data_IF_816945942716
#
_entry.id   IF_816945942716
#
_cell.length_a   1.000
_cell.length_b   1.000
_cell.length_c   1.000
_cell.angle_alpha   90.00
_cell.angle_beta   90.00
_cell.angle_gamma   90.00
#
_symmetry.space_group_name_H-M   'P 1'
#
loop_
_entity.id
_entity.type
_entity.pdbx_description
1 polymer ?
#
# COMPACT_ATOMS: atom_id res chain seq x y z
N UNK A 1 1.34 -58.23 22.44
CA UNK A 1 0.22 -57.55 21.27
C UNK A 1 -0.92 -57.15 22.12
N UNK A 2 -1.94 -55.89 21.44
CA UNK A 2 -0.71 -54.52 21.13
C UNK A 2 -1.06 -53.71 21.86
N UNK A 3 -0.36 -52.30 21.42
CA UNK A 3 -0.78 -51.13 22.20
C UNK A 3 -1.96 -50.43 21.70
N UNK A 4 -2.95 -49.46 22.26
CA UNK A 4 -3.19 -48.62 22.04
C UNK A 4 -3.08 -46.95 22.65
N UNK A 5 -1.90 -46.43 21.42
CA UNK A 5 -1.81 -45.37 21.85
C UNK A 5 -3.02 -44.04 21.36
N UNK A 6 -3.59 -43.54 22.07
CA UNK A 6 -4.53 -42.25 21.83
C UNK A 6 -3.91 -41.16 21.47
N UNK A 7 -3.71 -41.09 20.41
CA UNK A 7 -3.21 -39.53 19.70
C UNK A 7 -4.15 -38.51 20.45
N UNK A 8 -3.09 -37.09 20.93
CA UNK A 8 -3.53 -36.32 20.96
C UNK A 8 -3.64 -35.29 19.51
N UNK A 9 -4.89 -35.43 19.52
CA UNK A 9 -4.79 -34.43 18.01
C UNK A 9 -5.20 -32.96 18.76
N UNK A 10 -3.89 -32.58 18.84
CA UNK A 10 -3.72 -31.04 18.81
C UNK A 10 -4.08 -30.21 17.48
N UNK A 11 -5.69 -29.72 17.66
CA UNK A 11 -6.45 -28.51 16.86
C UNK A 11 -5.40 -27.84 16.31
N UNK A 12 -4.61 -27.00 16.29
CA UNK A 12 -3.42 -26.11 16.01
C UNK A 12 -4.56 -25.36 14.90
N UNK A 13 -5.44 -24.27 14.77
CA UNK A 13 -5.91 -23.58 13.86
C UNK A 13 -4.61 -23.01 12.97
N UNK A 14 -4.03 -23.62 11.99
CA UNK A 14 -3.11 -23.68 11.25
C UNK A 14 -3.45 -21.63 10.52
N UNK A 15 -2.96 -20.89 11.84
CA UNK A 15 -2.65 -19.23 10.83
C UNK A 15 -1.97 -19.26 9.60
N UNK A 16 -3.22 -19.15 8.65
CA UNK A 16 -2.46 -18.77 7.33
C UNK A 16 -2.09 -17.71 7.13
N UNK A 17 -0.92 -17.58 8.06
CA UNK A 17 0.11 -16.09 7.56
C UNK A 17 0.04 -16.16 5.94
N UNK A 18 -0.57 -15.06 5.60
CA UNK A 18 -0.20 -14.92 4.19
C UNK A 18 1.16 -14.23 3.98
N UNK A 19 1.55 -13.91 2.87
CA UNK A 19 2.40 -12.74 2.45
C UNK A 19 2.42 -11.44 2.16
N UNK A 20 2.44 -10.30 2.64
CA UNK A 20 2.48 -9.10 2.15
C UNK A 20 2.54 -9.25 0.83
N UNK A 21 1.22 -8.46 0.50
CA UNK A 21 1.47 -8.31 -1.25
C UNK A 21 1.49 -6.84 -1.64
N UNK A 22 2.00 -7.18 -2.85
CA UNK A 22 1.73 -5.48 -3.52
C UNK A 22 0.66 -5.14 -4.12
N UNK A 23 -0.25 -4.06 -3.61
CA UNK A 23 -1.26 -3.51 -3.59
C UNK A 23 -1.06 -2.89 -5.09
N UNK A 24 0.01 -1.63 -5.03
CA UNK A 24 -0.09 -0.64 -6.00
C UNK A 24 1.35 -0.14 -5.71
N UNK A 25 1.81 -0.34 -6.76
CA UNK A 25 2.99 0.62 -7.33
C UNK A 25 3.19 1.51 -8.65
N UNK A 26 3.23 2.82 -8.29
CA UNK A 26 3.55 3.94 -9.24
C UNK A 26 4.41 5.14 -8.95
N UNK A 27 4.69 5.97 -9.63
CA UNK A 27 5.77 6.51 -10.01
C UNK A 27 4.87 8.07 -10.77
N UNK A 28 5.35 9.10 -9.83
CA UNK A 28 4.86 10.16 -10.52
C UNK A 28 5.40 11.34 -10.30
N UNK A 29 5.01 12.48 -11.22
CA UNK A 29 6.05 14.11 -11.25
C UNK A 29 5.03 14.93 -10.53
N UNK A 30 4.49 15.40 -9.87
CA UNK A 30 3.58 16.67 -9.30
C UNK A 30 4.09 17.67 -10.32
N UNK A 31 4.80 18.39 -11.16
CA UNK A 31 5.80 19.38 -12.11
C UNK A 31 4.89 18.81 -13.40
N UNK A 32 4.54 17.38 -13.99
CA UNK A 32 3.81 17.08 -14.89
C UNK A 32 2.31 17.88 -14.50
N UNK A 33 1.21 17.87 -15.68
CA UNK A 33 0.02 18.68 -15.40
C UNK A 33 -0.33 19.82 -14.76
N UNK A 34 0.04 20.63 -14.96
CA UNK A 34 0.20 21.89 -13.93
C UNK A 34 -1.68 22.51 -13.61
N UNK A 35 -2.11 22.20 -14.83
CA UNK A 35 -3.19 22.25 -15.03
C UNK A 35 -4.82 21.58 -14.54
N UNK A 36 -5.77 21.95 -14.25
CA UNK A 36 -7.32 21.10 -13.98
C UNK A 36 -7.24 20.44 -15.16
N UNK A 37 -7.62 19.23 -14.99
CA UNK A 37 -7.67 18.21 -15.72
C UNK A 37 -6.61 17.39 -16.35
N UNK A 38 -5.40 17.88 -16.22
CA UNK A 38 -4.35 17.42 -16.84
C UNK A 38 -3.53 15.98 -15.24
N UNK A 39 -4.03 16.11 -14.24
CA UNK A 39 -3.66 15.16 -13.19
C UNK A 39 -3.18 14.11 -13.74
N UNK A 40 -3.99 13.73 -14.66
CA UNK A 40 -3.24 11.90 -15.42
C UNK A 40 -1.75 11.96 -15.94
N UNK A 41 -1.57 13.57 -16.44
CA UNK A 41 -0.27 13.45 -17.10
C UNK A 41 1.14 13.12 -15.74
N UNK A 42 0.45 13.81 -14.65
CA UNK A 42 1.58 13.26 -13.38
C UNK A 42 1.79 12.37 -13.03
N UNK A 43 1.25 10.55 -13.72
CA UNK A 43 1.52 9.46 -13.34
C UNK A 43 2.37 8.96 -14.81
N UNK A 44 3.70 8.77 -14.40
CA UNK A 44 4.52 8.27 -15.32
C UNK A 44 4.87 6.96 -15.43
N UNK A 45 4.20 5.78 -14.49
CA UNK A 45 3.97 4.55 -14.34
C UNK A 45 2.94 4.53 -13.31
N UNK A 46 2.27 3.03 -13.48
CA UNK A 46 1.04 2.78 -12.35
C UNK A 46 1.12 1.13 -12.85
N UNK A 47 1.31 0.48 -11.82
CA UNK A 47 0.77 -1.15 -11.69
C UNK A 47 0.08 -1.47 -10.57
N UNK A 48 -0.95 -2.25 -10.62
CA UNK A 48 -1.62 -2.89 -11.78
C UNK A 48 -2.16 -2.02 -12.97
N UNK A 49 -2.04 -2.08 -14.28
CA UNK A 49 -1.82 -1.45 -15.06
C UNK A 49 -3.57 -0.72 -15.42
N UNK A 50 -3.99 -1.72 -15.16
CA UNK A 50 -5.94 -1.98 -14.88
C UNK A 50 -6.48 -1.28 -13.84
N UNK A 51 -6.27 -0.71 -13.16
CA UNK A 51 -6.54 0.43 -12.41
C UNK A 51 -7.34 1.46 -13.13
N UNK A 52 -8.34 2.10 -12.80
CA UNK A 52 -9.21 2.77 -13.30
C UNK A 52 -8.40 4.26 -13.37
N UNK A 53 -8.45 5.43 -14.40
CA UNK A 53 -7.76 6.39 -14.24
C UNK A 53 -8.07 6.74 -13.38
N UNK A 54 -9.07 7.49 -12.53
CA UNK A 54 -9.42 8.18 -11.64
C UNK A 54 -8.81 7.83 -10.66
N UNK A 55 -9.10 6.41 -10.07
CA UNK A 55 -8.24 5.58 -9.12
C UNK A 55 -6.63 6.25 -9.09
N UNK A 56 -5.96 5.82 -9.95
CA UNK A 56 -4.62 6.26 -9.95
C UNK A 56 -4.22 8.06 -9.64
N UNK A 57 -5.42 8.69 -10.47
CA UNK A 57 -5.24 10.14 -10.13
C UNK A 57 -5.71 10.12 -8.32
N UNK A 58 -6.42 9.60 -8.44
CA UNK A 58 -6.87 9.56 -6.38
C UNK A 58 -6.03 9.46 -5.79
N UNK A 59 -5.28 8.18 -5.91
CA UNK A 59 -3.72 7.67 -4.94
C UNK A 59 -3.04 8.58 -5.16
N UNK A 60 -2.35 9.31 -6.45
CA UNK A 60 -1.41 10.14 -6.36
C UNK A 60 -1.48 11.70 -5.77
N UNK A 61 -3.13 11.99 -6.21
CA UNK A 61 -3.52 12.85 -4.65
C UNK A 61 -3.37 13.03 -3.46
N UNK A 62 -3.62 11.78 -3.11
CA UNK A 62 -3.73 11.36 -1.42
C UNK A 62 -2.29 11.47 -1.37
N UNK A 63 -1.18 11.17 -1.86
CA UNK A 63 -0.09 10.81 -1.85
C UNK A 63 0.88 12.29 -1.60
N UNK A 64 0.01 13.32 -2.82
CA UNK A 64 0.94 14.36 -2.82
C UNK A 64 0.62 15.64 -1.59
N UNK A 65 -0.75 14.96 -0.91
CA UNK A 65 -1.33 15.89 0.30
C UNK A 65 -0.70 15.45 0.94
N UNK A 66 -0.11 13.96 1.71
CA UNK A 66 0.46 13.52 2.49
C UNK A 66 1.85 14.41 2.72
N UNK A 67 2.75 13.99 1.70
CA UNK A 67 3.71 14.55 1.82
C UNK A 67 4.01 15.83 1.70
N UNK A 68 3.07 17.12 1.41
CA UNK A 68 2.95 18.23 1.50
C UNK A 68 2.27 18.77 2.76
N UNK A 69 1.83 18.01 3.99
CA UNK A 69 0.82 18.23 4.84
C UNK A 69 2.30 17.93 5.90
N UNK A 70 3.04 16.97 5.57
CA UNK A 70 4.38 16.40 6.56
C UNK A 70 5.17 17.32 6.49
N UNK A 71 5.38 18.19 5.19
CA UNK A 71 6.49 19.38 4.82
C UNK A 71 6.35 20.19 5.79
N UNK A 72 5.28 20.87 5.73
CA UNK A 72 5.11 21.44 7.10
C UNK A 72 5.11 21.48 8.76
N UNK A 73 5.41 20.43 8.68
CA UNK A 73 6.08 19.87 10.01
C UNK A 73 8.07 19.67 10.14
N UNK A 74 7.98 19.09 9.26
CA UNK A 74 9.23 18.73 8.88
C UNK A 74 10.05 19.27 7.32
N UNK A 75 10.32 20.39 6.83
CA UNK A 75 10.66 20.54 5.92
C UNK A 75 11.61 20.23 4.96
N UNK A 76 12.94 19.27 6.40
CA UNK A 76 13.93 18.72 5.24
C UNK A 76 13.46 17.32 5.11
N UNK A 77 12.61 16.48 6.05
CA UNK A 77 12.39 15.21 5.58
C UNK A 77 10.59 14.86 5.46
N UNK A 78 10.16 15.03 4.66
CA UNK A 78 9.02 14.42 4.44
C UNK A 78 8.73 13.06 4.42
N UNK A 79 7.64 12.79 4.76
CA UNK A 79 7.35 11.08 5.26
C UNK A 79 7.70 10.15 4.28
N UNK A 80 8.54 9.58 5.02
CA UNK A 80 8.53 7.88 4.27
C UNK A 80 7.95 7.02 4.34
N UNK A 81 6.70 6.82 5.31
CA UNK A 81 5.89 5.85 5.30
C UNK A 81 5.05 5.88 6.18
N UNK A 82 3.83 5.50 5.29
CA UNK A 82 2.37 5.66 5.92
C UNK A 82 2.01 4.33 6.37
N UNK A 83 1.67 4.19 7.66
CA UNK A 83 0.88 3.26 8.47
C UNK A 83 -0.46 2.86 8.51
N UNK A 84 -1.19 2.29 7.92
CA UNK A 84 -2.64 1.85 8.09
C UNK A 84 -2.87 0.72 8.74
N UNK A 85 -4.62 0.38 9.00
CA UNK A 85 -4.56 -1.06 9.37
C UNK A 85 -4.69 -1.83 8.66
N UNK A 86 -4.91 -2.01 7.35
CA UNK A 86 -4.81 -2.42 6.04
C UNK A 86 -3.66 -2.74 5.46
N UNK A 87 -2.84 -1.40 5.14
CA UNK A 87 -2.08 -1.45 4.32
C UNK A 87 -0.30 -0.89 4.76
N UNK A 88 0.82 -0.76 4.76
CA UNK A 88 1.17 0.09 4.39
C UNK A 88 2.01 1.17 3.28
N UNK A 89 2.00 2.67 3.13
CA UNK A 89 2.54 3.01 1.83
C UNK A 89 3.91 3.57 2.17
N UNK A 90 4.90 3.07 1.12
CA UNK A 90 5.90 3.91 1.31
C UNK A 90 6.23 4.80 0.17
N UNK A 91 7.12 6.34 0.79
CA UNK A 91 7.35 7.36 -0.41
C UNK A 91 8.70 7.20 -0.41
N UNK A 92 9.04 7.67 -1.54
CA UNK A 92 11.11 7.25 -2.12
C UNK A 92 10.82 8.98 -3.22
N UNK A 93 11.57 9.89 -3.10
CA UNK A 93 11.96 10.60 -3.67
C UNK A 93 13.61 10.61 -4.16
N UNK A 94 13.85 9.66 -5.10
CA UNK A 94 15.40 9.30 -5.79
C UNK A 94 15.64 10.39 -6.45
N UNK A 95 15.08 11.05 -6.87
CA UNK A 95 15.52 12.23 -7.72
C UNK A 95 14.25 13.84 -7.38
N UNK A 96 15.01 14.72 -7.54
CA UNK A 96 13.57 16.40 -7.26
C UNK A 96 12.21 15.85 -8.27
N UNK A 97 11.79 16.18 -7.11
CA UNK A 97 10.54 15.87 -8.07
C UNK A 97 9.70 14.34 -8.71
N UNK A 98 10.41 13.12 -8.47
CA UNK A 98 10.58 12.39 -8.91
C UNK A 98 10.19 11.31 -7.31
N UNK A 99 8.59 10.31 -7.68
CA UNK A 99 7.84 10.41 -6.50
C UNK A 99 8.11 8.71 -6.75
N UNK A 100 8.56 7.44 -5.90
CA UNK A 100 7.69 6.41 -6.25
C UNK A 100 7.02 5.76 -4.99
N UNK A 101 5.85 5.37 -4.86
CA UNK A 101 5.01 4.72 -3.89
C UNK A 101 4.55 3.62 -4.06
N UNK A 102 5.30 2.84 -3.28
CA UNK A 102 4.46 1.42 -2.97
C UNK A 102 3.37 1.14 -2.08
N UNK A 103 2.27 0.74 -1.93
CA UNK A 103 1.55 0.05 -1.53
C UNK A 103 1.36 -1.62 -1.24
N UNK A 104 1.87 -1.93 0.10
CA UNK A 104 1.37 -3.44 0.88
C UNK A 104 0.73 -3.54 1.75
N UNK A 105 -0.53 -4.70 0.94
CA UNK A 105 -1.47 -4.68 2.33
C UNK A 105 -0.46 -5.80 3.17
N UNK A 106 -1.36 -5.38 4.42
CA UNK A 106 -1.08 -6.97 5.49
C UNK A 106 -2.20 -7.90 5.67
N UNK A 107 -1.72 -8.90 4.94
CA UNK A 107 -2.63 -9.91 4.96
C UNK A 107 -3.21 -10.67 6.71
N UNK A 108 -2.61 -10.53 7.57
CA UNK A 108 -2.60 -10.66 9.56
C UNK A 108 -3.76 -9.49 9.52
N UNK A 109 -4.18 -8.80 9.13
CA UNK A 109 -5.04 -7.75 9.80
C UNK A 109 -6.59 -8.36 9.24
N UNK A 110 -6.43 -9.14 8.02
CA UNK A 110 -8.18 -10.02 7.88
C UNK A 110 -8.75 -10.68 9.16
N UNK A 111 -8.86 -10.10 10.24
CA UNK A 111 -9.37 -10.74 11.36
C UNK A 111 -10.91 -11.63 10.89
N UNK A 112 -10.85 -13.32 11.39
CA UNK A 112 -11.95 -13.90 10.69
C UNK A 112 -13.49 -13.50 10.87
N UNK A 113 -13.56 -12.27 10.92
CA UNK A 113 -14.73 -11.17 10.47
C UNK A 113 -15.41 -11.34 8.73
N UNK A 114 -14.19 -11.05 8.16
CA UNK A 114 -14.58 -10.79 6.98
C UNK A 114 -14.64 -12.02 6.03
N UNK A 115 -14.07 -13.24 6.53
CA UNK A 115 -14.05 -14.69 5.85
C UNK A 115 -15.30 -15.53 6.03
N UNK A 116 -16.55 -14.84 6.41
CA UNK A 116 -17.62 -15.56 6.70
C UNK A 116 -18.73 -14.67 5.83
N UNK A 117 -19.53 -15.38 5.06
CA UNK A 117 -20.56 -14.13 4.74
C UNK A 117 -22.13 -14.40 5.53
#
# INVERSE_FOLDING_TARGET
>A
MAAAAAGTGTWAAQEKQFPPALLSFFIYNPRFGPREGEEENKILFYHPNEVEKNEKIRNVGLCEAIVQFTRTFSPSKPAKSLHTQKNRQFFNEPEENFWMVMVFIYTLMLSSEDLYP
#
